data_IF_048667878487
#
_entry.id   IF_048667878487
#
_cell.length_a   1.000
_cell.length_b   1.000
_cell.length_c   1.000
_cell.angle_alpha   90.00
_cell.angle_beta   90.00
_cell.angle_gamma   90.00
#
_symmetry.space_group_name_H-M   'P 1'
#
loop_
_entity.id
_entity.type
_entity.pdbx_description
1 polymer ?
#
# COMPACT_ATOMS: atom_id res chain seq x y z
N UNK A 1 14.96 55.26 5.51
CA UNK A 1 15.64 55.12 4.67
C UNK A 1 16.98 54.45 3.92
N UNK A 2 16.99 53.98 2.88
CA UNK A 2 17.82 53.60 1.43
C UNK A 2 16.81 53.22 0.13
N UNK A 3 17.05 53.84 -0.70
CA UNK A 3 16.36 54.22 -2.17
C UNK A 3 17.16 52.93 -3.14
N UNK A 4 16.96 52.28 -3.27
CA UNK A 4 17.59 51.68 -4.87
C UNK A 4 16.43 50.58 -6.10
N UNK A 5 15.56 51.70 -6.98
CA UNK A 5 16.02 51.68 -8.32
C UNK A 5 16.30 49.87 -8.57
N UNK A 6 14.91 49.95 -9.80
CA UNK A 6 14.66 50.05 -10.81
C UNK A 6 14.82 49.55 -11.92
N UNK A 7 13.73 48.56 -12.91
CA UNK A 7 14.37 47.99 -13.95
C UNK A 7 13.16 48.07 -14.48
N UNK A 8 12.29 49.05 -15.26
CA UNK A 8 11.63 48.42 -15.97
C UNK A 8 11.80 48.00 -17.86
N UNK A 9 11.79 46.92 -18.35
CA UNK A 9 11.56 46.64 -19.59
C UNK A 9 9.96 46.47 -19.96
N UNK A 10 9.45 47.30 -21.16
CA UNK A 10 8.24 47.26 -21.69
C UNK A 10 8.65 47.38 -23.08
N UNK A 11 7.76 46.83 -23.79
CA UNK A 11 8.12 46.80 -25.59
C UNK A 11 8.46 45.40 -26.03
N UNK A 12 7.07 44.83 -26.94
CA UNK A 12 6.62 44.65 -28.39
C UNK A 12 5.58 44.64 -28.45
N UNK A 13 4.14 45.29 -28.55
CA UNK A 13 2.90 44.67 -29.18
C UNK A 13 2.95 44.06 -31.03
N UNK A 14 2.07 43.78 -31.39
CA UNK A 14 1.50 43.36 -32.29
C UNK A 14 2.09 42.85 -33.60
N UNK A 15 1.47 42.25 -33.98
CA UNK A 15 0.45 41.52 -35.14
C UNK A 15 -0.32 40.73 -35.57
N UNK A 16 -1.51 40.84 -35.64
CA UNK A 16 -2.48 39.55 -36.24
C UNK A 16 -2.51 39.07 -37.93
N UNK A 17 -2.98 38.15 -37.93
CA UNK A 17 -3.09 37.40 -39.06
C UNK A 17 -2.77 36.27 -39.54
N UNK A 18 -3.36 35.39 -40.21
CA UNK A 18 -3.64 34.20 -40.56
C UNK A 18 -4.24 33.08 -40.64
N UNK A 19 -5.61 33.05 -41.28
CA UNK A 19 -6.35 32.24 -42.00
C UNK A 19 -6.44 30.58 -41.30
N UNK A 20 -7.84 30.43 -41.15
CA UNK A 20 -8.44 29.20 -41.21
C UNK A 20 -7.77 28.70 -42.82
N UNK A 21 -7.65 27.32 -42.48
CA UNK A 21 -7.74 26.23 -43.51
C UNK A 21 -8.06 25.08 -42.98
N UNK A 22 -9.61 24.99 -43.41
CA UNK A 22 -10.51 23.83 -43.52
C UNK A 22 -9.68 22.72 -44.49
N UNK A 23 -8.85 21.73 -44.39
CA UNK A 23 -8.44 20.79 -44.93
C UNK A 23 -9.31 19.73 -44.51
N UNK A 24 -10.38 19.09 -45.49
CA UNK A 24 -11.39 17.81 -45.83
C UNK A 24 -10.08 16.71 -46.38
N UNK A 25 -9.78 15.78 -45.04
CA UNK A 25 -9.07 14.41 -45.62
C UNK A 25 -10.17 13.59 -45.89
N UNK A 26 -10.48 13.79 -46.78
CA UNK A 26 -10.82 11.95 -46.94
C UNK A 26 -10.21 11.58 -47.11
N UNK A 27 -9.32 10.61 -45.56
CA UNK A 27 -9.01 9.20 -45.73
C UNK A 27 -9.48 8.19 -45.75
N UNK A 28 -9.17 7.38 -46.77
CA UNK A 28 -10.07 5.77 -47.20
C UNK A 28 -9.79 5.52 -45.61
N UNK A 29 -11.10 4.82 -45.35
CA UNK A 29 -11.72 3.33 -44.48
C UNK A 29 -10.98 2.45 -44.73
N UNK A 30 -9.93 1.84 -44.91
CA UNK A 30 -9.15 0.62 -45.04
C UNK A 30 -9.56 0.03 -43.74
N UNK A 31 -10.54 -0.69 -43.83
CA UNK A 31 -10.91 -1.72 -43.27
C UNK A 31 -10.55 -2.81 -42.82
N UNK A 32 -9.75 -2.89 -41.67
CA UNK A 32 -8.98 -3.43 -41.44
C UNK A 32 -9.55 -4.99 -40.89
N UNK A 33 -9.22 -5.87 -41.57
CA UNK A 33 -9.81 -7.21 -40.90
C UNK A 33 -9.63 -7.20 -39.45
N UNK A 34 -10.75 -7.90 -38.38
CA UNK A 34 -10.15 -8.35 -36.99
C UNK A 34 -9.71 -9.74 -37.31
N UNK A 35 -8.73 -9.64 -37.81
CA UNK A 35 -7.72 -10.74 -37.85
C UNK A 35 -6.65 -11.16 -36.86
N UNK A 36 -6.93 -11.44 -35.69
CA UNK A 36 -6.24 -12.52 -35.59
C UNK A 36 -6.47 -12.98 -33.56
N UNK A 37 -6.77 -13.98 -33.55
CA UNK A 37 -7.14 -14.82 -32.26
C UNK A 37 -5.48 -14.42 -31.46
N UNK A 38 -5.53 -13.36 -30.72
CA UNK A 38 -4.25 -13.14 -29.70
C UNK A 38 -4.61 -14.19 -28.32
N UNK A 39 -5.45 -14.78 -28.36
CA UNK A 39 -6.12 -15.43 -26.50
C UNK A 39 -5.07 -16.57 -26.33
N UNK A 40 -4.34 -16.96 -27.55
CA UNK A 40 -3.10 -17.85 -26.51
C UNK A 40 -2.09 -17.07 -25.98
N UNK A 41 -2.65 -16.55 -24.69
CA UNK A 41 -1.83 -16.32 -23.66
C UNK A 41 -1.08 -17.17 -23.31
N UNK A 42 -0.21 -17.77 -23.63
CA UNK A 42 1.15 -18.29 -23.10
C UNK A 42 1.20 -17.47 -21.42
N UNK A 43 1.06 -18.38 -20.71
CA UNK A 43 1.15 -18.04 -19.05
C UNK A 43 2.33 -18.47 -18.87
N UNK A 44 3.53 -17.95 -19.08
CA UNK A 44 4.87 -18.23 -19.05
C UNK A 44 4.67 -18.41 -17.36
N UNK A 45 5.41 -19.68 -17.07
CA UNK A 45 5.30 -19.92 -15.81
C UNK A 45 6.77 -19.50 -15.05
N UNK A 46 6.60 -19.03 -14.00
CA UNK A 46 7.58 -18.27 -13.50
C UNK A 46 9.08 -19.30 -13.43
N UNK A 47 8.38 -20.79 -13.22
CA UNK A 47 9.28 -21.66 -12.76
C UNK A 47 10.19 -22.24 -14.31
N UNK A 48 9.53 -21.30 -15.21
CA UNK A 48 9.98 -21.48 -16.88
C UNK A 48 11.16 -20.57 -17.03
N UNK A 49 11.00 -19.50 -16.30
CA UNK A 49 12.43 -18.15 -16.41
C UNK A 49 13.42 -18.43 -15.69
N UNK A 50 14.48 -18.25 -16.70
CA UNK A 50 15.91 -18.39 -16.47
C UNK A 50 16.66 -17.89 -14.76
N UNK A 51 15.95 -17.22 -14.57
CA UNK A 51 16.43 -16.25 -13.08
C UNK A 51 15.76 -17.06 -11.99
N UNK A 52 14.28 -17.64 -12.30
CA UNK A 52 14.11 -18.46 -11.03
C UNK A 52 14.74 -19.54 -10.48
N UNK A 53 15.29 -20.56 -11.36
CA UNK A 53 16.25 -21.09 -10.81
C UNK A 53 17.78 -20.90 -10.54
N UNK A 54 18.04 -20.00 -11.37
CA UNK A 54 19.69 -19.27 -11.54
C UNK A 54 20.42 -20.61 -12.82
N UNK A 55 21.67 -20.14 -12.79
CA UNK A 55 23.03 -20.90 -13.80
C UNK A 55 23.23 -22.00 -12.36
N UNK A 56 23.50 -21.75 -11.35
CA UNK A 56 24.22 -22.81 -10.73
C UNK A 56 23.66 -24.08 -10.22
N UNK A 57 24.38 -24.70 -10.37
CA UNK A 57 24.19 -26.43 -9.92
C UNK A 57 25.00 -27.05 -8.98
N UNK A 58 24.25 -28.34 -8.05
CA UNK A 58 25.09 -28.89 -7.38
C UNK A 58 26.15 -28.35 -6.60
N UNK A 59 27.57 -28.58 -6.34
CA UNK A 59 28.19 -28.51 -4.91
C UNK A 59 28.75 -26.76 -5.42
N UNK A 60 28.80 -26.05 -6.21
CA UNK A 60 29.11 -24.81 -7.08
C UNK A 60 27.73 -23.85 -6.59
N UNK A 61 26.27 -24.21 -6.65
CA UNK A 61 25.46 -23.29 -5.79
C UNK A 61 25.60 -23.75 -4.71
N UNK A 62 25.39 -24.49 -3.49
CA UNK A 62 26.00 -24.88 -2.46
C UNK A 62 27.23 -23.64 -1.81
N UNK A 63 28.05 -23.77 -2.40
CA UNK A 63 28.96 -22.74 -1.93
C UNK A 63 28.43 -21.25 -1.95
N UNK A 64 27.63 -20.70 -3.39
CA UNK A 64 27.75 -19.43 -3.85
C UNK A 64 26.78 -19.29 -2.77
N UNK A 65 25.06 -20.41 -2.59
CA UNK A 65 24.32 -19.81 -0.88
C UNK A 65 25.06 -19.75 -0.13
N UNK A 66 26.07 -20.44 0.58
CA UNK A 66 27.03 -20.04 1.59
C UNK A 66 27.98 -18.57 1.63
N UNK A 67 27.95 -18.13 0.33
CA UNK A 67 28.58 -16.80 0.14
C UNK A 67 27.37 -15.91 0.23
N UNK A 68 26.24 -16.07 -0.01
CA UNK A 68 24.76 -15.34 -0.23
C UNK A 68 24.69 -15.20 1.16
N UNK A 69 24.37 -16.22 2.25
CA UNK A 69 23.71 -15.95 3.65
C UNK A 69 25.29 -15.30 4.40
N UNK A 70 26.56 -15.64 4.52
CA UNK A 70 27.24 -14.50 4.59
C UNK A 70 26.99 -13.24 4.18
N UNK A 71 26.95 -13.13 2.53
CA UNK A 71 26.87 -11.46 2.81
C UNK A 71 25.77 -10.98 3.18
N UNK A 72 24.64 -11.16 3.33
CA UNK A 72 23.22 -11.03 3.58
C UNK A 72 23.13 -10.81 5.57
N UNK A 73 24.16 -11.66 5.86
CA UNK A 73 24.61 -11.52 7.49
C UNK A 73 24.98 -10.35 7.64
N UNK A 74 26.14 -9.95 6.92
CA UNK A 74 26.93 -8.75 6.88
C UNK A 74 26.07 -7.41 6.31
N UNK A 75 24.85 -7.67 6.07
CA UNK A 75 24.23 -6.52 5.73
C UNK A 75 24.55 -5.95 4.46
N UNK A 76 25.20 -6.40 3.00
CA UNK A 76 25.75 -5.89 2.23
C UNK A 76 24.89 -5.07 1.74
N UNK A 77 25.12 -3.99 0.90
CA UNK A 77 24.39 -3.31 0.12
C UNK A 77 23.22 -3.67 -0.72
N UNK A 78 21.99 -3.52 -0.50
CA UNK A 78 21.02 -4.72 -1.53
C UNK A 78 21.62 -4.36 -3.11
N UNK A 79 21.93 -3.49 -3.53
CA UNK A 79 22.26 -3.38 -5.07
C UNK A 79 23.39 -4.29 -5.31
N UNK A 80 24.73 -4.55 -3.88
CA UNK A 80 25.65 -5.26 -4.28
C UNK A 80 25.21 -6.34 -4.19
N UNK A 81 24.63 -7.08 -3.60
CA UNK A 81 23.83 -8.21 -2.89
C UNK A 81 23.07 -9.12 -3.86
N UNK A 82 22.56 -8.28 -4.49
CA UNK A 82 21.18 -8.83 -5.33
C UNK A 82 21.99 -9.11 -7.23
N UNK A 83 23.05 -7.53 -6.96
CA UNK A 83 23.70 -7.81 -8.75
C UNK A 83 25.02 -8.93 -8.66
N UNK A 84 25.10 -9.26 -7.14
CA UNK A 84 26.31 -10.33 -7.61
C UNK A 84 25.71 -11.97 -7.04
N UNK A 85 24.33 -11.80 -7.08
CA UNK A 85 24.13 -13.32 -6.64
C UNK A 85 22.92 -14.00 -7.46
N UNK A 86 21.88 -12.74 -8.18
CA UNK A 86 20.68 -13.17 -8.64
C UNK A 86 20.95 -13.96 -9.83
N UNK A 87 21.31 -13.56 -10.59
CA UNK A 87 21.68 -14.85 -11.79
C UNK A 87 22.35 -16.66 -11.89
N UNK A 88 22.94 -16.31 -10.94
CA UNK A 88 23.74 -17.54 -10.17
C UNK A 88 22.88 -18.49 -9.36
N UNK A 89 22.63 -18.30 -8.16
CA UNK A 89 21.45 -18.62 -7.27
C UNK A 89 20.11 -18.79 -7.47
N UNK A 90 19.43 -17.76 -8.29
CA UNK A 90 17.91 -17.57 -8.80
C UNK A 90 17.40 -16.92 -7.46
N UNK A 91 16.02 -16.59 -7.85
CA UNK A 91 15.64 -15.68 -7.48
C UNK A 91 14.33 -16.90 -6.16
N UNK A 92 13.80 -18.02 -6.67
CA UNK A 92 13.52 -19.09 -5.82
C UNK A 92 14.23 -19.17 -4.03
N UNK A 93 15.37 -19.04 -4.80
CA UNK A 93 16.51 -19.52 -3.76
C UNK A 93 16.70 -18.66 -2.56
N UNK A 94 16.69 -17.19 -2.93
CA UNK A 94 16.86 -15.87 -2.62
C UNK A 94 16.10 -15.63 -1.56
N UNK A 95 14.74 -15.88 -2.15
CA UNK A 95 13.70 -15.92 -1.37
C UNK A 95 13.05 -16.70 -0.42
N UNK A 96 12.96 -17.73 -0.39
CA UNK A 96 13.28 -19.07 0.28
C UNK A 96 14.52 -18.71 1.39
N UNK A 97 15.45 -18.08 1.25
CA UNK A 97 16.54 -18.07 2.20
C UNK A 97 16.42 -17.13 3.03
N UNK A 98 15.86 -15.65 2.64
CA UNK A 98 15.52 -14.55 3.09
C UNK A 98 14.41 -14.49 4.18
N UNK A 99 13.27 -15.44 3.54
CA UNK A 99 12.07 -15.48 4.50
C UNK A 99 12.37 -16.46 5.63
N UNK A 100 13.14 -17.62 5.30
CA UNK A 100 13.11 -18.39 6.36
C UNK A 100 14.20 -17.79 7.61
N UNK A 101 15.18 -16.86 7.35
CA UNK A 101 15.71 -16.21 8.16
C UNK A 101 15.15 -15.61 9.00
N UNK A 102 14.07 -14.41 8.59
CA UNK A 102 13.65 -12.86 9.05
C UNK A 102 12.43 -13.07 8.56
N UNK A 103 11.06 -13.35 9.61
CA UNK A 103 10.14 -13.13 9.59
C UNK A 103 9.55 -11.18 8.91
N UNK A 104 10.58 -10.56 9.07
CA UNK A 104 10.86 -8.99 9.31
C UNK A 104 11.19 -8.96 7.72
N UNK A 105 10.85 -9.77 6.70
CA UNK A 105 11.84 -9.52 5.59
C UNK A 105 11.89 -8.71 4.40
N UNK A 106 10.97 -7.81 4.44
CA UNK A 106 10.62 -7.16 4.31
C UNK A 106 11.24 -5.94 3.44
N UNK A 107 11.92 -5.41 4.03
CA UNK A 107 13.09 -3.79 3.24
C UNK A 107 13.48 -5.22 2.62
N UNK A 108 14.58 -6.27 2.81
CA UNK A 108 15.49 -6.56 2.04
C UNK A 108 14.52 -7.66 1.14
N UNK A 109 13.37 -7.92 0.67
CA UNK A 109 12.71 -7.61 -0.63
C UNK A 109 12.47 -6.95 -1.44
N UNK A 110 12.35 -5.78 -0.90
CA UNK A 110 11.93 -4.40 -1.95
C UNK A 110 12.89 -4.36 -2.62
N UNK A 111 14.24 -4.54 -2.23
CA UNK A 111 15.36 -4.66 -2.99
C UNK A 111 15.79 -5.28 -3.88
N UNK A 112 14.90 -6.51 -3.75
CA UNK A 112 14.67 -7.93 -4.64
C UNK A 112 14.34 -7.30 -5.97
N UNK A 113 13.24 -6.84 -5.87
CA UNK A 113 12.03 -6.56 -6.38
C UNK A 113 12.52 -5.43 -7.84
N UNK A 114 13.30 -4.52 -6.87
CA UNK A 114 14.37 -3.19 -7.85
C UNK A 114 15.10 -4.22 -8.64
N UNK A 115 16.01 -5.16 -7.81
CA UNK A 115 16.79 -6.03 -8.93
C UNK A 115 16.60 -6.51 -9.98
N UNK A 116 14.80 -7.32 -9.98
CA UNK A 116 14.13 -8.17 -10.80
C UNK A 116 14.09 -6.78 -11.87
N UNK A 117 13.51 -5.66 -11.98
CA UNK A 117 13.29 -4.85 -12.90
C UNK A 117 14.41 -4.25 -13.79
N UNK A 118 15.48 -4.14 -13.32
CA UNK A 118 16.74 -3.79 -13.99
C UNK A 118 16.91 -4.97 -14.53
N UNK A 119 16.78 -6.15 -14.12
CA UNK A 119 17.26 -7.38 -15.01
C UNK A 119 16.39 -8.50 -15.83
N UNK A 120 15.19 -7.63 -15.78
CA UNK A 120 14.21 -8.73 -17.00
C UNK A 120 13.99 -7.15 -17.67
N UNK A 121 14.07 -5.95 -17.37
CA UNK A 121 13.27 -4.88 -18.30
C UNK A 121 11.90 -4.80 -18.61
N UNK A 122 11.54 -5.41 -17.52
CA UNK A 122 9.99 -5.95 -17.69
C UNK A 122 9.41 -5.99 -16.58
N UNK A 123 8.17 -5.32 -16.04
CA UNK A 123 7.49 -5.24 -15.06
C UNK A 123 7.52 -6.09 -14.53
N UNK A 124 6.68 -6.66 -15.27
CA UNK A 124 5.33 -7.82 -15.53
C UNK A 124 6.08 -9.08 -15.29
N UNK A 125 7.47 -9.61 -16.02
CA UNK A 125 8.22 -10.38 -15.59
C UNK A 125 8.52 -10.45 -14.16
N UNK A 126 9.59 -8.85 -14.02
CA UNK A 126 9.61 -9.06 -12.20
C UNK A 126 8.72 -9.46 -11.20
N UNK A 127 7.52 -8.73 -11.42
CA UNK A 127 6.46 -9.11 -10.28
C UNK A 127 5.73 -10.95 -10.48
N UNK A 128 5.62 -11.24 -11.52
CA UNK A 128 5.67 -12.98 -11.91
C UNK A 128 6.70 -13.67 -11.14
N UNK A 129 7.95 -13.06 -11.34
CA UNK A 129 9.35 -13.64 -10.62
C UNK A 129 8.78 -13.61 -9.01
N UNK A 130 8.73 -12.22 -8.41
CA UNK A 130 8.35 -11.90 -6.85
C UNK A 130 7.47 -13.16 -6.48
N UNK A 131 6.35 -13.29 -6.86
CA UNK A 131 5.10 -13.48 -6.44
C UNK A 131 4.34 -13.23 -5.28
N UNK A 132 4.21 -13.89 -3.88
CA UNK A 132 3.58 -13.13 -3.08
C UNK A 132 4.99 -13.49 -1.81
N UNK A 133 6.21 -13.49 -2.20
CA UNK A 133 7.67 -13.65 -0.83
C UNK A 133 7.29 -11.82 -0.13
N UNK A 134 7.15 -12.47 0.65
CA UNK A 134 7.33 -11.41 2.24
C UNK A 134 6.07 -11.10 2.24
N UNK A 135 5.10 -11.44 1.66
CA UNK A 135 3.62 -10.78 2.16
C UNK A 135 3.76 -9.43 1.10
N UNK A 136 4.42 -9.96 -0.49
CA UNK A 136 4.27 -9.02 -1.57
C UNK A 136 5.28 -8.01 -1.62
N UNK A 137 6.51 -8.16 -0.65
CA UNK A 137 7.59 -7.01 -0.59
C UNK A 137 8.78 -6.89 -1.84
N UNK A 138 8.66 -7.81 -2.08
CA UNK A 138 9.59 -7.70 -3.43
C UNK A 138 8.60 -7.41 -4.61
N UNK A 139 7.15 -7.68 -4.91
CA UNK A 139 6.23 -7.11 -5.67
C UNK A 139 6.34 -5.23 -5.90
N UNK A 140 6.36 -4.87 -4.41
CA UNK A 140 6.59 -3.66 -3.88
C UNK A 140 7.73 -3.00 -4.58
N UNK A 141 8.58 -3.50 -4.19
CA UNK A 141 9.76 -3.16 -4.68
C UNK A 141 9.95 -3.09 -6.32
N UNK A 142 9.27 -4.05 -6.87
CA UNK A 142 9.97 -3.96 -8.35
C UNK A 142 8.86 -2.81 -8.96
N UNK A 143 7.34 -2.63 -8.42
CA UNK A 143 6.28 -1.37 -8.81
C UNK A 143 7.32 0.06 -8.43
N UNK A 144 7.79 0.31 -6.83
CA UNK A 144 8.76 1.51 -6.39
C UNK A 144 9.56 1.94 -7.67
N UNK A 145 10.37 1.06 -8.11
CA UNK A 145 11.61 1.01 -8.76
C UNK A 145 11.27 1.34 -10.14
N UNK A 146 10.26 0.71 -11.14
CA UNK A 146 9.81 0.96 -12.01
C UNK A 146 9.10 2.40 -12.22
N UNK A 147 8.49 2.95 -10.82
CA UNK A 147 8.08 3.97 -10.72
C UNK A 147 9.18 5.13 -10.86
N UNK A 148 9.99 5.27 -9.75
CA UNK A 148 11.28 5.76 -9.51
C UNK A 148 12.13 6.06 -10.91
N UNK A 149 12.02 4.93 -11.79
CA UNK A 149 13.04 5.25 -13.22
C UNK A 149 12.05 5.56 -14.32
N UNK A 150 10.37 5.10 -14.43
CA UNK A 150 9.92 5.87 -15.78
C UNK A 150 9.31 7.49 -15.30
N UNK A 151 9.55 8.02 -14.24
CA UNK A 151 9.27 9.13 -13.85
C UNK A 151 10.75 9.60 -13.38
N UNK A 152 10.79 11.15 -13.88
CA UNK A 152 11.84 12.20 -13.52
C UNK A 152 11.75 12.57 -11.29
N UNK A 153 12.56 12.75 -10.94
CA UNK A 153 12.90 13.03 -9.43
C UNK A 153 12.13 14.48 -9.84
N UNK A 154 11.31 14.31 -8.53
CA UNK A 154 10.87 16.18 -8.49
C UNK A 154 12.18 16.81 -7.98
N UNK A 155 12.35 17.41 -8.56
CA UNK A 155 13.84 17.96 -8.26
C UNK A 155 13.02 19.15 -7.23
N UNK A 156 13.53 19.19 -5.84
CA UNK A 156 13.36 20.20 -4.94
C UNK A 156 13.29 21.84 -5.30
N UNK A 157 11.71 22.19 -6.04
CA UNK A 157 11.72 23.54 -5.50
C UNK A 157 11.63 24.81 -6.90
N UNK A 158 11.39 24.60 -7.99
CA UNK A 158 11.56 25.26 -9.57
C UNK A 158 10.24 24.84 -10.57
N UNK A 159 10.50 24.01 -10.84
CA UNK A 159 9.76 23.69 -12.52
C UNK A 159 8.51 23.42 -11.71
N UNK A 160 7.21 24.00 -12.28
CA UNK A 160 5.67 23.74 -12.26
C UNK A 160 5.79 22.27 -12.88
N UNK A 161 5.36 21.29 -12.63
CA UNK A 161 4.67 20.35 -12.70
C UNK A 161 4.23 20.39 -14.04
N UNK A 162 5.24 19.20 -14.96
CA UNK A 162 4.73 19.45 -16.45
C UNK A 162 3.96 18.41 -16.87
N UNK A 163 2.39 19.25 -17.12
CA UNK A 163 1.14 18.36 -17.06
C UNK A 163 1.40 16.77 -18.75
N UNK A 164 2.67 16.84 -18.97
CA UNK A 164 2.35 15.33 -19.63
C UNK A 164 3.33 14.67 -19.02
N UNK A 165 4.22 14.87 -17.59
CA UNK A 165 4.71 14.07 -16.82
C UNK A 165 3.54 13.65 -16.39
N UNK A 166 2.66 14.76 -15.86
CA UNK A 166 1.81 14.13 -14.77
C UNK A 166 0.58 13.21 -15.64
N UNK A 167 0.03 13.49 -16.68
CA UNK A 167 -0.91 12.59 -18.01
C UNK A 167 0.07 11.11 -17.96
N UNK A 168 1.50 11.02 -18.09
CA UNK A 168 1.97 10.04 -18.04
C UNK A 168 1.85 9.20 -17.11
N UNK A 169 2.70 9.65 -15.81
CA UNK A 169 1.95 9.24 -14.68
C UNK A 169 0.79 8.31 -14.63
N UNK A 170 -0.14 9.36 -14.49
CA UNK A 170 -1.92 8.82 -14.46
C UNK A 170 -1.82 7.86 -15.25
N UNK A 171 -1.03 7.83 -16.46
CA UNK A 171 -1.47 6.21 -17.32
C UNK A 171 -0.97 5.18 -16.75
N UNK A 172 0.10 5.28 -16.26
CA UNK A 172 1.04 4.43 -15.92
C UNK A 172 0.65 3.61 -14.89
N UNK A 173 0.16 4.84 -13.65
CA UNK A 173 -0.30 4.15 -12.26
C UNK A 173 -1.51 3.18 -12.73
N UNK A 174 -2.35 3.70 -13.57
CA UNK A 174 -3.81 3.66 -13.11
C UNK A 174 -3.59 2.50 -14.17
N UNK A 175 -3.08 1.86 -15.25
CA UNK A 175 -2.63 0.88 -15.95
C UNK A 175 -1.85 -0.64 -15.06
N UNK A 176 -0.97 -0.50 -14.20
CA UNK A 176 -0.77 -0.74 -12.84
C UNK A 176 -1.96 -1.21 -12.48
N UNK A 177 -2.46 -0.52 -11.30
CA UNK A 177 -3.63 -1.12 -10.44
C UNK A 177 -4.95 -0.98 -10.76
N UNK A 178 -5.07 -1.24 -12.27
CA UNK A 178 -6.27 -1.00 -12.93
C UNK A 178 -7.56 -2.49 -12.60
N UNK A 179 -6.73 -3.54 -12.49
CA UNK A 179 -7.46 -4.69 -12.17
C UNK A 179 -6.81 -5.48 -11.22
N UNK A 180 -6.94 -6.19 -10.65
CA UNK A 180 -6.58 -7.42 -9.65
C UNK A 180 -5.71 -8.36 -10.42
N UNK A 181 -4.14 -8.02 -9.72
CA UNK A 181 -3.27 -8.80 -10.84
C UNK A 181 -3.50 -10.27 -10.77
N UNK A 182 -3.55 -10.47 -12.62
CA UNK A 182 -3.96 -11.83 -12.88
C UNK A 182 -1.91 -12.79 -12.68
N UNK A 183 -0.67 -11.61 -12.91
CA UNK A 183 0.05 -12.06 -12.62
C UNK A 183 0.86 -12.52 -11.38
N UNK A 184 0.33 -11.62 -10.75
CA UNK A 184 0.33 -12.46 -8.53
C UNK A 184 -0.75 -12.51 -8.52
N UNK A 185 -0.77 -14.63 -8.46
CA UNK A 185 -1.80 -14.87 -7.18
C UNK A 185 -2.19 -13.72 -5.77
N UNK A 186 -3.41 -13.25 -5.67
CA UNK A 186 -4.18 -12.23 -4.48
C UNK A 186 -3.10 -11.24 -4.58
N UNK A 187 -2.76 -10.21 -5.52
CA UNK A 187 -2.63 -9.03 -5.36
C UNK A 187 -3.42 -8.35 -5.79
N UNK A 188 -4.14 -7.64 -4.51
CA UNK A 188 -5.45 -7.10 -5.08
C UNK A 188 -4.78 -5.76 -5.42
N UNK A 189 -6.04 -4.99 -6.11
CA UNK A 189 -5.60 -3.89 -6.75
C UNK A 189 -5.40 -2.40 -5.38
N UNK A 190 -5.53 -2.82 -4.64
CA UNK A 190 -5.35 -1.98 -3.12
C UNK A 190 -4.20 -2.34 -2.53
N UNK A 191 -3.40 -3.47 -2.69
CA UNK A 191 -2.21 -3.73 -2.70
C UNK A 191 -1.15 -2.91 -3.75
N UNK A 192 -1.62 -2.79 -4.99
CA UNK A 192 -0.86 -2.38 -5.88
C UNK A 192 -0.81 -0.93 -5.43
N UNK A 193 -2.37 0.27 -5.39
CA UNK A 193 -2.07 1.30 -4.92
C UNK A 193 -1.21 1.58 -3.98
N UNK A 194 -0.87 0.49 -2.44
CA UNK A 194 -0.09 0.75 -1.60
C UNK A 194 1.12 0.38 -2.06
N UNK A 195 1.80 -0.27 -3.18
CA UNK A 195 2.96 -0.21 -3.62
C UNK A 195 3.49 1.32 -4.27
N UNK A 196 2.19 1.99 -5.03
CA UNK A 196 2.65 2.87 -5.90
C UNK A 196 3.11 4.17 -4.90
N UNK A 197 2.22 4.01 -3.76
CA UNK A 197 2.61 4.92 -2.78
C UNK A 197 3.83 5.07 -1.82
N UNK A 198 4.56 3.88 -1.75
CA UNK A 198 5.89 3.87 -1.84
C UNK A 198 6.90 4.41 -2.56
N UNK A 199 6.14 4.59 -3.95
CA UNK A 199 7.02 5.34 -5.02
C UNK A 199 7.15 6.76 -5.27
N UNK A 200 5.48 7.45 -4.81
CA UNK A 200 5.25 8.67 -5.04
C UNK A 200 5.95 9.31 -3.37
N UNK A 201 6.31 8.21 -2.13
CA UNK A 201 7.15 8.59 -1.23
C UNK A 201 8.58 8.88 -1.69
N UNK A 202 8.94 8.21 -2.20
CA UNK A 202 10.17 7.79 -2.43
C UNK A 202 10.59 8.83 -3.31
N UNK A 203 9.96 9.57 -4.48
CA UNK A 203 10.49 10.07 -5.60
C UNK A 203 10.09 11.56 -5.32
N UNK A 204 9.05 12.12 -4.11
CA UNK A 204 8.86 13.38 -3.49
C UNK A 204 9.71 13.57 -2.13
N UNK A 205 10.08 12.75 -1.27
CA UNK A 205 10.02 12.94 0.16
C UNK A 205 9.52 14.02 0.61
N UNK A 206 8.38 14.79 0.13
CA UNK A 206 7.66 15.83 0.71
C UNK A 206 6.42 14.65 0.50
N UNK A 207 6.01 14.70 2.11
CA UNK A 207 4.54 14.04 2.35
C UNK A 207 3.04 14.70 1.96
N UNK A 208 3.12 16.09 1.49
CA UNK A 208 2.30 16.97 1.06
C UNK A 208 2.09 16.50 -0.36
N UNK A 209 3.13 16.59 -1.26
CA UNK A 209 3.12 16.08 -2.31
C UNK A 209 3.15 14.48 -2.58
N UNK A 210 3.39 13.73 -2.45
CA UNK A 210 3.55 12.27 -2.41
C UNK A 210 1.52 12.37 -2.04
N UNK A 211 1.12 12.58 -1.16
CA UNK A 211 -0.23 12.16 -0.99
C UNK A 211 -1.36 12.90 -1.83
N UNK A 212 -0.28 13.60 -2.49
CA UNK A 212 -1.48 14.91 -3.77
C UNK A 212 -1.42 13.70 -5.05
N UNK A 213 -0.53 13.01 -5.13
CA UNK A 213 -0.53 12.13 -6.13
C UNK A 213 -1.03 10.73 -6.01
N UNK A 214 -1.39 10.07 -4.91
CA UNK A 214 -2.03 9.20 -4.69
C UNK A 214 -4.38 9.50 -5.33
N UNK A 215 -3.92 10.97 -5.54
CA UNK A 215 -5.60 11.47 -5.74
C UNK A 215 -5.29 11.12 -7.20
N UNK A 216 -4.77 10.28 -8.25
CA UNK A 216 -4.40 9.56 -9.18
C UNK A 216 -5.49 8.72 -9.45
N UNK A 217 -5.68 7.92 -7.81
CA UNK A 217 -6.86 6.62 -7.78
C UNK A 217 -8.47 7.30 -7.57
N UNK A 218 -9.65 7.46 -8.02
CA UNK A 218 -10.48 8.09 -8.43
C UNK A 218 -11.34 7.75 -6.88
N UNK A 219 -11.32 5.88 -6.60
CA UNK A 219 -11.91 5.48 -5.63
C UNK A 219 -11.00 5.59 -4.09
N UNK A 220 -12.24 5.69 -2.97
CA UNK A 220 -11.64 6.34 -2.00
C UNK A 220 -10.51 4.83 -1.31
N UNK A 221 -10.68 3.83 -1.41
CA UNK A 221 -10.10 2.23 -0.94
C UNK A 221 -8.42 2.52 -1.67
N UNK A 222 -8.63 2.51 -2.93
CA UNK A 222 -7.16 2.38 -3.52
C UNK A 222 -6.11 3.85 -2.56
N UNK A 223 -7.13 5.29 -2.84
CA UNK A 223 -6.36 6.01 -2.40
C UNK A 223 -6.11 6.18 -0.84
N UNK A 224 -6.48 5.91 -0.17
CA UNK A 224 -6.47 4.98 1.19
C UNK A 224 -5.25 4.01 1.23
N UNK A 225 -5.45 2.98 0.31
CA UNK A 225 -4.00 2.23 0.17
C UNK A 225 -2.59 3.07 -0.31
N UNK A 226 -3.13 4.03 -1.38
CA UNK A 226 -1.64 4.56 -1.45
C UNK A 226 -1.07 5.29 -0.41
N UNK A 227 -1.65 6.18 0.30
CA UNK A 227 -1.90 7.20 1.44
C UNK A 227 -1.09 6.07 2.69
N UNK A 228 -1.00 4.97 2.69
CA UNK A 228 -0.99 4.13 3.90
C UNK A 228 0.46 3.95 3.24
N UNK A 229 1.03 3.63 2.14
CA UNK A 229 2.14 3.28 1.10
C UNK A 229 3.28 4.98 1.64
N UNK A 230 2.44 5.74 1.23
CA UNK A 230 3.49 6.56 1.76
C UNK A 230 3.78 7.55 3.55
N UNK A 231 3.01 7.16 4.02
CA UNK A 231 3.03 6.75 5.14
C UNK A 231 3.95 6.04 6.14
N UNK A 232 3.67 5.05 5.70
CA UNK A 232 5.05 3.78 5.25
C UNK A 232 6.10 4.08 5.45
N UNK A 233 6.29 4.43 3.95
CA UNK A 233 7.60 4.92 3.57
C UNK A 233 8.40 6.33 4.24
N UNK A 234 7.23 7.33 4.25
CA UNK A 234 8.00 8.55 5.07
C UNK A 234 8.19 8.37 6.34
N UNK A 235 7.59 7.27 7.33
CA UNK A 235 8.14 6.93 8.64
C UNK A 235 9.13 7.29 9.44
N UNK A 236 10.69 6.88 8.73
CA UNK A 236 11.18 6.99 9.57
C UNK A 236 11.76 8.69 9.62
N UNK A 237 11.61 9.26 8.71
CA UNK A 237 12.03 10.91 8.48
C UNK A 237 10.98 11.34 9.58
N UNK A 238 9.22 11.12 9.06
CA UNK A 238 8.65 11.96 9.82
C UNK A 238 8.91 11.77 11.33
N UNK A 239 8.75 10.31 11.74
CA UNK A 239 9.06 9.94 12.94
C UNK A 239 10.03 10.88 13.95
N UNK A 240 11.25 10.87 13.13
CA UNK A 240 12.54 12.15 13.30
C UNK A 240 11.82 13.46 13.93
N UNK A 241 11.29 13.85 12.81
CA UNK A 241 10.43 15.35 12.79
C UNK A 241 9.66 15.46 14.17
N UNK A 242 8.27 14.84 13.95
CA UNK A 242 7.25 15.05 14.88
C UNK A 242 7.67 14.42 16.51
N UNK A 243 8.62 13.40 16.84
CA UNK A 243 8.41 13.11 17.98
C UNK A 243 9.99 14.42 18.51
N UNK A 244 10.99 14.42 17.91
CA UNK A 244 11.99 15.51 18.73
C UNK A 244 12.83 15.09 19.76
N UNK A 245 12.36 13.44 19.47
CA UNK A 245 13.51 12.94 21.04
C UNK A 245 12.16 12.50 21.77
N UNK A 246 10.77 12.73 21.93
CA UNK A 246 9.74 12.21 22.90
C UNK A 246 10.10 11.33 23.41
N UNK A 247 10.26 10.68 24.37
CA UNK A 247 10.64 9.05 24.76
C UNK A 247 9.52 8.83 25.07
N UNK A 248 8.03 9.34 26.09
CA UNK A 248 6.97 9.08 26.76
C UNK A 248 5.83 8.49 25.36
N UNK A 249 5.68 7.07 25.77
CA UNK A 249 4.52 6.67 25.11
C UNK A 249 3.39 7.06 24.68
N UNK A 250 2.94 7.77 26.07
CA UNK A 250 1.49 8.40 25.84
C UNK A 250 1.59 9.46 25.34
N UNK A 251 2.71 10.57 25.51
CA UNK A 251 3.04 11.84 24.59
C UNK A 251 3.31 11.64 22.86
N UNK A 252 4.31 10.76 22.61
CA UNK A 252 4.28 9.97 21.53
C UNK A 252 2.89 9.69 20.88
N UNK A 253 1.57 8.79 21.16
CA UNK A 253 0.22 8.60 21.00
C UNK A 253 -0.73 9.86 20.66
N UNK A 254 -0.13 10.72 21.23
CA UNK A 254 -1.08 12.30 21.09
C UNK A 254 -0.54 12.87 19.83
N UNK A 255 0.97 13.11 19.83
CA UNK A 255 1.63 13.73 18.89
C UNK A 255 1.33 13.53 17.28
N UNK A 256 1.12 11.73 17.28
CA UNK A 256 1.03 10.70 16.01
C UNK A 256 -0.90 11.06 15.77
N UNK A 257 -1.46 11.00 16.79
CA UNK A 257 -3.26 11.72 16.56
C UNK A 257 -3.06 12.50 16.09
N UNK A 258 -2.79 13.47 16.60
CA UNK A 258 -2.78 14.95 16.34
C UNK A 258 -2.36 15.15 14.90
N UNK A 259 -1.21 14.74 14.65
CA UNK A 259 -0.52 14.71 12.94
C UNK A 259 -0.99 14.45 11.99
N UNK A 260 -1.73 12.64 12.76
CA UNK A 260 -2.25 12.03 11.32
C UNK A 260 -3.80 12.57 10.93
N UNK A 261 -4.49 13.42 11.84
CA UNK A 261 -5.31 13.57 12.08
C UNK A 261 -5.15 15.09 11.05
N UNK A 262 -4.47 16.08 11.04
CA UNK A 262 -4.31 17.13 10.43
C UNK A 262 -3.18 16.91 9.35
N UNK A 263 -2.74 15.55 8.83
CA UNK A 263 -2.38 15.27 7.92
C UNK A 263 -2.90 14.39 7.06
N UNK A 264 -3.70 13.79 7.13
CA UNK A 264 -4.18 12.55 6.10
C UNK A 264 -5.62 12.71 6.71
N UNK A 265 -6.86 12.57 5.02
CA UNK A 265 -7.67 12.27 5.13
C UNK A 265 -8.54 10.84 5.90
N UNK A 266 -7.82 10.16 5.74
CA UNK A 266 -7.81 9.02 6.66
C UNK A 266 -7.18 8.85 7.76
N UNK A 267 -7.11 8.99 8.40
CA UNK A 267 -6.35 8.88 9.83
C UNK A 267 -6.00 7.88 10.09
N UNK A 268 -6.83 6.41 9.94
CA UNK A 268 -6.06 5.42 10.26
C UNK A 268 -4.96 5.15 8.81
N UNK A 269 -4.96 5.63 7.84
CA UNK A 269 -3.72 5.18 7.07
C UNK A 269 -2.02 5.34 7.18
N UNK A 270 -2.30 6.77 8.41
CA UNK A 270 -1.25 7.30 8.84
C UNK A 270 -0.64 6.44 9.96
N UNK A 271 -1.81 6.46 11.20
CA UNK A 271 -1.95 5.98 12.91
C UNK A 271 -1.32 4.62 13.12
N UNK A 272 -1.63 3.57 12.11
CA UNK A 272 -0.88 2.21 11.46
C UNK A 272 0.57 2.18 12.18
N UNK A 273 0.71 3.54 11.61
CA UNK A 273 2.62 3.45 11.66
C UNK A 273 3.11 3.95 12.22
N UNK A 274 2.16 5.04 12.97
CA UNK A 274 2.90 5.47 14.19
C UNK A 274 2.64 5.70 15.52
N UNK A 275 1.48 4.37 15.27
CA UNK A 275 1.32 3.85 17.32
C UNK A 275 1.80 2.35 17.10
N UNK A 276 2.23 2.85 18.01
CA UNK A 276 3.08 1.18 18.96
C UNK A 276 1.87 0.55 18.87
N UNK A 277 1.88 -1.46 18.89
CA UNK A 277 1.07 -2.15 19.19
C UNK A 277 0.98 -2.47 20.97
N UNK A 278 -0.57 -2.12 21.17
CA UNK A 278 -0.91 -2.02 22.70
C UNK A 278 -0.86 -3.80 23.30
N UNK A 279 -0.54 -3.67 24.46
CA UNK A 279 -0.08 -4.68 25.31
C UNK A 279 -0.80 -4.99 26.69
N UNK A 280 -0.73 -3.76 26.87
CA UNK A 280 -1.68 -3.36 28.57
C UNK A 280 -3.10 -2.61 28.21
N UNK A 281 -3.99 -3.35 28.92
CA UNK A 281 -5.51 -2.46 29.05
C UNK A 281 -5.88 -0.65 29.25
N UNK A 282 -4.97 -0.86 30.20
CA UNK A 282 -4.92 1.20 30.29
C UNK A 282 -4.87 1.38 29.10
N UNK A 283 -3.64 1.25 28.16
CA UNK A 283 -3.42 1.89 27.20
C UNK A 283 -4.16 1.61 26.08
N UNK A 284 -5.02 0.72 25.94
CA UNK A 284 -5.98 0.29 25.06
C UNK A 284 -7.07 1.39 25.76
N UNK A 285 -7.64 1.68 26.75
CA UNK A 285 -8.94 2.49 27.20
C UNK A 285 -8.42 3.74 27.19
N UNK A 286 -7.67 4.24 27.20
CA UNK A 286 -6.69 5.55 27.01
C UNK A 286 -6.69 5.49 26.00
N UNK A 287 -6.69 5.12 24.77
CA UNK A 287 -6.75 5.74 23.57
C UNK A 287 -8.31 5.52 22.54
N UNK A 288 -9.09 4.86 23.11
CA UNK A 288 -10.19 4.54 23.18
C UNK A 288 -11.16 6.08 23.83
N UNK A 289 -10.86 6.40 24.66
CA UNK A 289 -11.11 7.40 25.59
C UNK A 289 -10.91 8.74 24.22
N UNK A 290 -9.66 8.79 23.83
CA UNK A 290 -9.75 9.86 22.93
C UNK A 290 -10.42 9.91 21.39
N UNK A 291 -10.22 8.56 20.97
CA UNK A 291 -11.09 8.14 19.57
C UNK A 291 -12.59 8.71 19.97
N UNK A 292 -12.82 8.63 20.83
CA UNK A 292 -14.75 8.89 21.00
C UNK A 292 -14.27 10.30 21.41
N UNK A 293 -13.82 11.01 21.66
CA UNK A 293 -13.49 12.06 21.62
C UNK A 293 -13.48 13.34 20.49
N UNK A 294 -13.19 12.21 19.13
CA UNK A 294 -13.44 12.96 18.07
C UNK A 294 -14.49 12.72 17.28
N UNK A 295 -14.64 13.29 16.42
CA UNK A 295 -15.77 13.32 15.43
C UNK A 295 -15.67 12.83 13.89
N UNK A 296 -16.82 12.35 13.03
CA UNK A 296 -16.30 11.96 11.19
C UNK A 296 -15.49 10.86 11.08
N UNK A 297 -15.07 11.09 9.99
CA UNK A 297 -14.17 10.18 9.67
C UNK A 297 -12.71 9.97 10.52
N UNK A 298 -11.99 11.32 11.42
CA UNK A 298 -11.04 10.64 12.18
C UNK A 298 -11.47 9.71 13.35
N UNK A 299 -12.70 10.02 13.88
CA UNK A 299 -13.06 9.30 15.19
C UNK A 299 -13.33 7.59 14.57
N UNK A 300 -13.89 7.36 13.35
CA UNK A 300 -14.05 5.65 12.55
C UNK A 300 -12.81 5.12 12.19
N UNK A 301 -11.75 6.26 11.71
CA UNK A 301 -10.25 5.65 11.65
C UNK A 301 -9.33 5.45 12.99
N UNK A 302 -10.00 6.26 13.81
CA UNK A 302 -8.99 6.44 15.11
C UNK A 302 -9.53 4.91 15.98
N UNK A 303 -10.87 4.49 15.46
CA UNK A 303 -11.29 2.84 16.47
C UNK A 303 -10.95 2.04 15.47
N UNK A 304 -10.70 2.00 14.00
CA UNK A 304 -10.53 1.40 13.33
C UNK A 304 -8.52 1.20 13.78
N UNK A 305 -8.19 1.87 14.12
CA UNK A 305 -6.60 1.65 14.28
C UNK A 305 -6.70 1.24 15.60
N UNK A 306 -7.43 1.69 16.50
CA UNK A 306 -7.39 0.67 18.19
C UNK A 306 -7.82 -0.62 17.78
N UNK A 307 -8.34 -1.43 17.00
CA UNK A 307 -8.94 -2.63 16.08
C UNK A 307 -7.48 -3.16 15.95
N UNK A 308 -6.90 -2.93 15.15
CA UNK A 308 -5.32 -2.88 14.37
C UNK A 308 -4.36 -3.27 15.45
N UNK A 309 -4.23 -2.28 16.13
CA UNK A 309 -2.65 -2.23 16.89
C UNK A 309 -3.27 -2.79 18.01
N UNK A 310 -4.24 -3.29 18.45
CA UNK A 310 -4.57 -4.02 20.10
C UNK A 310 -4.72 -6.03 19.10
N UNK A 311 -4.34 -6.09 18.44
CA UNK A 311 -4.20 -7.33 17.70
C UNK A 311 -3.26 -8.52 18.54
N UNK A 312 -2.26 -8.12 18.67
CA UNK A 312 -1.32 -9.03 19.49
C UNK A 312 -1.94 -9.14 21.11
N UNK A 313 -2.50 -8.17 21.71
CA UNK A 313 -3.42 -8.47 22.88
C UNK A 313 -4.43 -8.97 22.84
N UNK A 314 -5.57 -8.73 21.66
CA UNK A 314 -6.44 -10.22 21.99
C UNK A 314 -6.39 -11.13 21.48
N UNK A 315 -5.26 -11.32 20.52
CA UNK A 315 -4.78 -12.73 19.95
C UNK A 315 -4.32 -13.79 21.30
N UNK A 316 -3.99 -12.95 22.24
CA UNK A 316 -2.95 -13.12 23.41
C UNK A 316 -4.44 -13.73 24.26
N UNK A 317 -5.45 -12.79 24.54
CA UNK A 317 -6.80 -13.13 25.81
C UNK A 317 -7.69 -12.72 24.78
N UNK A 318 -8.20 -13.81 24.22
CA UNK A 318 -9.79 -13.35 23.22
C UNK A 318 -11.00 -12.81 23.54
N UNK A 319 -11.12 -13.77 24.94
CA UNK A 319 -12.64 -12.95 25.75
C UNK A 319 -12.29 -11.73 26.01
N UNK A 320 -11.30 -10.59 25.73
CA UNK A 320 -10.78 -9.08 25.88
C UNK A 320 -11.10 -8.24 25.08
N UNK A 321 -11.87 -9.25 23.32
CA UNK A 321 -11.90 -8.47 22.08
C UNK A 321 -13.32 -7.29 22.56
N UNK A 322 -14.60 -8.27 23.50
CA UNK A 322 -15.13 -6.93 24.27
C UNK A 322 -15.05 -5.74 24.35
N UNK A 323 -14.47 -6.03 25.54
CA UNK A 323 -13.41 -5.01 26.44
C UNK A 323 -13.03 -3.83 25.42
N UNK A 324 -11.87 -4.30 24.36
CA UNK A 324 -11.15 -3.68 23.41
C UNK A 324 -12.14 -2.71 22.72
N UNK A 325 -12.87 -2.87 22.20
CA UNK A 325 -14.07 -3.15 20.77
C UNK A 325 -15.53 -2.11 21.64
N UNK A 326 -15.92 -2.55 22.78
CA UNK A 326 -16.95 -1.94 22.70
C UNK A 326 -16.53 -1.56 24.18
N UNK A 327 -17.37 -0.05 24.12
CA UNK A 327 -17.39 0.88 25.02
C UNK A 327 -19.03 0.99 26.01
N UNK A 328 -19.43 0.51 27.19
CA UNK A 328 -20.07 0.88 27.65
C UNK A 328 -20.73 2.41 27.52
N UNK A 329 -19.71 3.27 27.32
CA UNK A 329 -19.92 4.76 26.73
C UNK A 329 -19.79 5.39 25.62
N UNK A 330 -19.44 4.25 24.81
CA UNK A 330 -19.85 4.88 23.11
C UNK A 330 -21.37 4.84 22.90
N UNK A 331 -20.99 6.86 22.46
CA UNK A 331 -22.09 7.37 22.20
C UNK A 331 -22.50 7.25 20.61
N UNK A 332 -21.85 6.28 19.83
CA UNK A 332 -21.80 6.18 18.44
C UNK A 332 -22.08 4.97 18.30
N UNK A 333 -23.03 4.18 18.11
CA UNK A 333 -23.12 2.63 17.69
C UNK A 333 -21.99 1.88 16.79
N UNK A 334 -21.31 3.24 15.85
CA UNK A 334 -20.53 2.47 14.62
C UNK A 334 -18.87 2.33 15.37
N UNK A 335 -18.81 2.88 16.54
CA UNK A 335 -16.76 2.67 16.97
C UNK A 335 -17.21 1.32 17.38
N UNK A 336 -17.28 0.44 17.66
CA UNK A 336 -17.43 -1.36 17.89
C UNK A 336 -17.03 -2.14 16.19
N UNK A 337 -17.87 -1.42 15.50
CA UNK A 337 -17.86 -1.46 13.88
C UNK A 337 -16.52 -1.70 12.98
N UNK A 338 -16.66 -0.32 13.39
CA UNK A 338 -14.36 0.33 13.41
C UNK A 338 -13.66 -0.66 13.59
N UNK A 339 -13.57 -0.84 15.23
CA UNK A 339 -12.78 -1.59 15.69
C UNK A 339 -12.56 -3.14 15.53
N UNK A 340 -13.32 -3.56 15.14
CA UNK A 340 -13.61 -5.10 15.05
C UNK A 340 -12.84 -4.99 13.77
N UNK A 341 -13.53 -4.17 12.65
CA UNK A 341 -13.03 -4.45 10.96
C UNK A 341 -11.49 -4.28 11.47
N UNK A 342 -10.96 -3.25 12.16
CA UNK A 342 -9.74 -2.83 12.32
C UNK A 342 -8.54 -4.30 12.77
N UNK A 343 -9.52 -4.77 13.96
CA UNK A 343 -8.74 -6.00 14.59
C UNK A 343 -8.88 -7.17 13.55
N UNK A 344 -10.01 -7.55 12.56
CA UNK A 344 -9.59 -8.90 11.78
C UNK A 344 -9.56 -8.73 10.90
N UNK A 345 -9.23 -8.01 10.28
CA UNK A 345 -8.94 -7.28 8.26
C UNK A 345 -7.23 -7.49 8.61
N UNK A 346 -6.93 -8.54 8.07
CA UNK A 346 -5.63 -9.26 8.56
C UNK A 346 -5.21 -9.56 6.88
N UNK A 347 -3.62 -9.02 6.59
CA UNK A 347 -3.51 -10.12 5.67
C UNK A 347 -3.54 -11.38 5.11
N UNK A 348 -3.42 -12.04 4.05
CA UNK A 348 -3.72 -13.71 3.88
C UNK A 348 -2.14 -14.01 4.45
N UNK A 349 -2.47 -14.78 5.48
CA UNK A 349 -1.48 -15.99 6.01
C UNK A 349 -0.84 -15.15 6.98
N UNK A 350 -1.79 -14.35 7.63
CA UNK A 350 -1.42 -14.18 8.82
C UNK A 350 -0.89 -14.61 10.07
N UNK A 351 0.34 -14.35 10.46
CA UNK A 351 0.84 -15.23 11.94
C UNK A 351 -0.55 -15.62 13.15
N UNK A 352 -1.29 -14.47 13.16
CA UNK A 352 -2.31 -14.42 14.51
C UNK A 352 -3.91 -14.25 13.51
N UNK A 353 -4.08 -14.96 12.24
CA UNK A 353 -5.21 -15.16 11.98
C UNK A 353 -6.03 -16.10 12.56
N UNK A 354 -5.29 -17.56 12.83
CA UNK A 354 -7.12 -18.26 13.66
C UNK A 354 -6.60 -18.19 14.87
N UNK A 355 -6.21 -16.78 15.41
CA UNK A 355 -5.89 -16.38 16.99
C UNK A 355 -7.31 -15.26 16.96
N UNK A 356 -7.31 -14.78 15.92
CA UNK A 356 -8.01 -13.66 16.13
C UNK A 356 -9.45 -14.11 15.37
N UNK A 357 -9.94 -15.20 14.59
CA UNK A 357 -10.66 -15.94 14.94
C UNK A 357 -11.56 -16.41 15.96
N UNK A 358 -11.03 -17.02 16.70
CA UNK A 358 -11.27 -17.55 17.66
C UNK A 358 -11.99 -16.46 18.57
N UNK A 359 -11.22 -14.61 18.57
CA UNK A 359 -11.31 -14.02 19.33
C UNK A 359 -12.72 -13.36 18.94
N UNK A 360 -13.22 -13.34 17.41
CA UNK A 360 -14.41 -13.24 16.99
C UNK A 360 -15.55 -14.38 17.73
N UNK A 361 -15.00 -15.26 18.21
CA UNK A 361 -16.41 -16.41 18.71
C UNK A 361 -16.57 -15.83 20.12
N UNK A 362 -15.98 -15.07 20.78
CA UNK A 362 -16.24 -14.47 22.51
C UNK A 362 -16.91 -12.52 21.96
N UNK A 363 -17.65 -12.38 21.15
CA UNK A 363 -18.35 -11.20 20.53
C UNK A 363 -19.52 -11.73 21.11
N UNK A 364 -20.41 -10.87 21.77
CA UNK A 364 -21.44 -11.08 22.76
C UNK A 364 -22.87 -10.68 21.88
N UNK A 365 -22.55 -9.83 20.71
CA UNK A 365 -23.30 -8.95 19.92
C UNK A 365 -22.95 -10.02 18.97
N UNK A 366 -24.22 -10.30 18.31
CA UNK A 366 -24.39 -11.37 17.03
C UNK A 366 -23.93 -10.18 15.72
N UNK A 367 -24.33 -9.27 15.30
CA UNK A 367 -23.94 -8.35 14.15
C UNK A 367 -22.84 -7.91 14.17
N UNK A 368 -22.08 -7.99 15.26
CA UNK A 368 -20.41 -7.53 15.49
C UNK A 368 -19.63 -8.54 15.20
N UNK A 369 -20.18 -10.05 15.54
CA UNK A 369 -19.40 -11.06 15.23
C UNK A 369 -19.82 -11.45 13.91
N UNK A 370 -21.27 -10.86 13.01
CA UNK A 370 -20.56 -11.05 11.58
C UNK A 370 -19.83 -10.55 10.94
N UNK A 371 -19.96 -8.68 11.41
CA UNK A 371 -18.90 -7.60 10.96
C UNK A 371 -17.27 -8.86 11.16
N UNK A 372 -16.86 -9.14 12.35
CA UNK A 372 -15.48 -9.77 12.38
C UNK A 372 -15.50 -11.29 11.39
N UNK A 373 -16.29 -12.02 10.99
CA UNK A 373 -16.14 -12.98 10.55
C UNK A 373 -16.28 -12.36 8.99
N UNK A 374 -17.16 -11.43 8.44
CA UNK A 374 -16.98 -10.85 7.12
C UNK A 374 -15.61 -10.61 7.27
N UNK A 375 -14.76 -9.59 8.10
CA UNK A 375 -13.53 -9.39 7.85
C UNK A 375 -12.45 -9.84 7.81
N UNK A 376 -12.86 -11.33 8.47
CA UNK A 376 -11.53 -12.08 8.23
C UNK A 376 -11.64 -13.01 7.07
N UNK A 377 -12.92 -13.13 6.49
CA UNK A 377 -13.27 -13.75 5.29
C UNK A 377 -12.30 -13.15 4.18
N UNK A 378 -12.11 -11.74 4.39
CA UNK A 378 -11.45 -10.64 3.36
C UNK A 378 -9.93 -10.79 3.75
N UNK A 379 -9.51 -10.38 2.85
CA UNK A 379 -7.78 -10.14 2.55
C UNK A 379 -7.32 -8.47 2.82
N UNK A 380 -6.68 -8.40 3.68
CA UNK A 380 -6.22 -6.92 3.60
C UNK A 380 -5.78 -6.68 1.90
N UNK A 381 -6.27 -5.45 2.17
CA UNK A 381 -5.90 -4.80 0.23
C UNK A 381 -7.18 -5.27 -0.41
N UNK A 382 -8.45 -6.15 -0.28
CA UNK A 382 -9.11 -6.10 -1.08
C UNK A 382 -9.67 -4.81 -1.02
N UNK A 383 -10.46 -4.06 -2.11
CA UNK A 383 -11.44 -3.37 -2.29
C UNK A 383 -12.82 -3.76 -2.23
N UNK A 384 -13.77 -2.74 -2.12
CA UNK A 384 -15.26 -3.08 -1.94
C UNK A 384 -15.54 -3.48 -0.50
N UNK A 385 -14.51 -3.39 -0.03
CA UNK A 385 -14.69 -3.68 1.55
C UNK A 385 -15.83 -3.03 2.46
N UNK A 386 -17.01 -3.21 2.64
CA UNK A 386 -17.82 -2.29 2.97
C UNK A 386 -17.80 -1.59 4.15
N UNK A 387 -16.98 -1.59 5.06
CA UNK A 387 -17.06 -1.41 6.27
C UNK A 387 -15.99 -0.40 5.96
N UNK A 388 -15.12 -0.44 5.26
CA UNK A 388 -14.08 0.72 4.93
C UNK A 388 -14.44 1.68 4.04
N UNK A 389 -15.03 1.36 3.01
CA UNK A 389 -15.79 2.56 2.21
C UNK A 389 -17.02 3.31 3.26
N UNK A 390 -17.75 3.22 4.43
CA UNK A 390 -18.08 3.96 5.10
C UNK A 390 -17.20 4.69 6.10
N UNK A 391 -15.83 3.60 6.46
CA UNK A 391 -15.13 4.78 6.93
C UNK A 391 -14.40 5.70 6.02
N UNK A 392 -14.12 5.93 5.05
CA UNK A 392 -13.68 6.35 4.20
C UNK A 392 -14.37 7.93 3.62
N UNK A 393 -15.73 7.78 3.83
CA UNK A 393 -16.85 8.00 3.29
C UNK A 393 -17.36 9.38 4.07
N UNK A 394 -17.97 10.37 3.96
CA UNK A 394 -18.87 11.82 4.63
C UNK A 394 -20.03 11.25 5.08
N UNK A 395 -20.14 10.32 4.46
CA UNK A 395 -21.64 9.26 4.92
C UNK A 395 -22.08 8.90 6.55
N UNK A 396 -22.69 9.66 7.38
CA UNK A 396 -22.94 9.27 8.51
C UNK A 396 -23.27 7.91 9.06
N UNK A 397 -24.37 7.02 7.75
CA UNK A 397 -24.88 5.67 8.44
C UNK A 397 -24.36 4.68 7.80
N UNK A 398 -23.37 3.73 8.70
CA UNK A 398 -23.85 2.53 8.42
C UNK A 398 -24.46 1.76 9.39
N UNK A 399 -26.14 1.36 9.09
CA UNK A 399 -27.03 -0.20 10.24
C UNK A 399 -26.12 -0.90 10.26
N UNK A 400 -25.77 -1.69 11.56
CA UNK A 400 -25.83 -2.93 11.58
C UNK A 400 -26.47 -4.09 10.70
N UNK A 401 -27.84 -3.69 10.75
CA UNK A 401 -29.00 -4.32 9.69
C UNK A 401 -28.62 -4.66 8.76
N UNK A 402 -27.86 -3.19 7.96
CA UNK A 402 -27.14 -3.42 6.16
C UNK A 402 -26.45 -4.76 6.12
N UNK A 403 -25.58 -5.15 6.81
CA UNK A 403 -24.76 -6.22 6.72
C UNK A 403 -25.34 -7.13 6.48
N UNK A 404 -26.10 -7.77 6.77
CA UNK A 404 -26.74 -9.31 6.20
C UNK A 404 -26.68 -9.20 4.80
N UNK A 405 -26.49 -8.67 3.49
CA UNK A 405 -27.14 -8.68 2.19
C UNK A 405 -25.78 -9.54 1.85
N UNK A 406 -26.12 -11.04 1.39
CA UNK A 406 -25.57 -11.47 1.00
C UNK A 406 -24.59 -10.75 0.00
N UNK A 407 -23.43 -11.38 -0.43
CA UNK A 407 -22.55 -10.61 -1.88
C UNK A 407 -23.53 -12.34 -3.07
N UNK A 408 -24.22 -10.98 -3.99
CA UNK A 408 -24.45 -12.08 -5.24
C UNK A 408 -22.75 -12.93 -5.58
N UNK A 409 -22.72 -14.04 -5.82
CA UNK A 409 -21.96 -14.91 -6.37
C UNK A 409 -21.27 -14.21 -7.27
N UNK A 410 -20.09 -13.67 -7.39
CA UNK A 410 -19.56 -13.60 -9.14
C UNK A 410 -19.39 -15.19 -9.03
N UNK A 411 -19.55 -15.09 -10.63
CA UNK A 411 -19.61 -16.58 -10.87
C UNK A 411 -18.30 -16.70 -11.71
N UNK A 412 -17.30 -17.33 -10.56
CA UNK A 412 -16.27 -18.08 -11.28
C UNK A 412 -16.74 -19.69 -11.57
N UNK A 413 -16.92 -19.38 -13.45
CA UNK A 413 -17.05 -20.64 -14.30
C UNK A 413 -15.82 -21.25 -13.88
N UNK A 414 -15.94 -22.62 -13.92
CA UNK A 414 -15.16 -23.80 -13.82
C UNK A 414 -15.71 -24.24 -15.14
N UNK A 415 -14.41 -23.83 -16.01
CA UNK A 415 -14.27 -24.79 -17.31
C UNK A 415 -12.71 -24.99 -17.79
#
# INVERSE_FOLDING_TARGET
>A
MKKGRGGRWAFWEAVAGGALLLLFLAGATLAIAPGADETASITQKREDHPLWHGQLTGARLDRRMEAFSVAFEHREAPARLFGTFLDQIGVERIIHYIEGENPACHGALHALGAALVERTEDLKSAMMLCGNACTFACVHGAITHALATALPKQDEGIFPRNRKTEALLQREVLSLCREDSQTVRDFFSGNCAHAVGHGFAERSADLSLAKADCALFPDAERHYYCESGVFMELRPILAEKIYQGESSRSRRREIALRFCIENSEWPSACLRFFLEPMRRPEEIDALRSRCGALDGPARRGCFHTLGYISRDYVASQPEEINRVCRSDRSDDPSDPVFCISGLAFVKKNHRLKEKLERACGFLMDAALKEVCDDQHRRSYYQVDNRIMRSMLSDTKSISPADGAGHPSRSGYSRD
#
